data_IF_053649306897
#
_entry.id   IF_053649306897
#
_cell.length_a   1.000
_cell.length_b   1.000
_cell.length_c   1.000
_cell.angle_alpha   90.00
_cell.angle_beta   90.00
_cell.angle_gamma   90.00
#
_symmetry.space_group_name_H-M   'P 1'
#
loop_
_entity.id
_entity.type
_entity.pdbx_description
1 polymer ?
#
# COMPACT_ATOMS: atom_id res chain seq x y z
N UNK A 1 22.59 -17.23 -21.12
CA UNK A 1 22.42 -16.70 -22.21
C UNK A 1 21.73 -15.10 -22.16
N UNK A 2 23.02 -14.37 -22.54
CA UNK A 2 22.29 -12.98 -22.57
C UNK A 2 21.39 -12.44 -23.13
N UNK A 3 19.93 -12.76 -22.61
CA UNK A 3 18.54 -11.82 -23.80
C UNK A 3 19.16 -10.50 -24.22
N UNK A 4 19.68 -10.47 -25.72
CA UNK A 4 19.86 -9.42 -26.57
C UNK A 4 18.77 -8.46 -26.24
N UNK A 5 18.67 -7.14 -25.65
CA UNK A 5 17.75 -5.67 -25.43
C UNK A 5 17.35 -6.10 -27.27
N UNK A 6 16.08 -5.92 -27.39
CA UNK A 6 14.75 -5.62 -29.01
C UNK A 6 15.64 -4.09 -29.25
N UNK A 7 15.90 -3.72 -30.03
CA UNK A 7 16.32 -2.63 -30.36
C UNK A 7 15.38 -1.31 -29.93
N UNK A 8 15.56 0.10 -29.81
CA UNK A 8 14.53 0.78 -29.50
C UNK A 8 13.92 1.40 -30.68
N UNK A 9 12.63 1.58 -30.95
CA UNK A 9 12.07 1.89 -32.36
C UNK A 9 11.98 3.59 -31.94
N UNK A 10 12.69 4.04 -33.28
CA UNK A 10 12.10 5.73 -33.31
C UNK A 10 11.41 6.73 -32.58
N UNK A 11 10.23 5.81 -32.47
CA UNK A 11 9.34 6.32 -31.75
C UNK A 11 9.66 6.43 -30.09
N UNK A 12 9.96 5.68 -29.74
CA UNK A 12 10.50 5.66 -28.36
C UNK A 12 11.43 6.24 -28.12
N UNK A 13 12.74 6.59 -28.81
CA UNK A 13 13.83 7.51 -29.00
C UNK A 13 13.53 8.78 -29.07
N UNK A 14 12.23 9.00 -30.05
CA UNK A 14 12.14 10.77 -29.73
C UNK A 14 11.14 11.26 -28.63
N UNK A 15 10.23 10.39 -28.14
CA UNK A 15 9.70 10.40 -27.41
C UNK A 15 10.14 10.71 -26.09
N UNK A 16 11.13 10.09 -25.50
CA UNK A 16 12.15 9.76 -24.73
C UNK A 16 12.88 10.91 -24.26
N UNK A 17 13.36 11.53 -25.58
CA UNK A 17 14.32 12.83 -25.33
C UNK A 17 13.53 13.91 -25.46
N UNK A 18 11.93 13.98 -25.28
CA UNK A 18 10.78 15.32 -24.71
C UNK A 18 11.09 15.14 -23.63
N UNK A 19 10.86 14.01 -23.49
CA UNK A 19 10.27 13.78 -21.79
C UNK A 19 11.85 14.18 -20.82
N UNK A 20 13.32 14.28 -21.38
CA UNK A 20 14.63 14.63 -20.95
C UNK A 20 14.41 16.05 -20.89
N UNK A 21 13.97 16.28 -22.05
CA UNK A 21 14.18 18.04 -22.34
C UNK A 21 13.07 18.60 -21.60
N UNK A 22 11.72 18.05 -21.52
CA UNK A 22 11.07 18.74 -20.44
C UNK A 22 11.68 18.71 -18.80
N UNK A 23 11.58 17.72 -18.42
CA UNK A 23 12.44 17.05 -16.90
C UNK A 23 13.81 17.83 -16.54
N UNK A 24 14.59 17.83 -17.97
CA UNK A 24 15.59 18.91 -17.33
C UNK A 24 15.46 20.68 -17.21
N UNK A 25 14.55 20.65 -18.10
CA UNK A 25 14.35 22.51 -18.43
C UNK A 25 14.22 22.39 -16.67
N UNK A 26 13.04 21.82 -16.20
CA UNK A 26 12.59 22.08 -14.94
C UNK A 26 13.61 21.66 -13.73
N UNK A 27 14.01 21.01 -13.65
CA UNK A 27 15.12 20.36 -13.12
C UNK A 27 16.38 21.37 -12.54
N UNK A 28 16.42 21.70 -13.99
CA UNK A 28 17.82 23.07 -13.89
C UNK A 28 17.08 24.41 -13.54
N UNK A 29 15.86 24.54 -13.44
CA UNK A 29 15.35 26.00 -13.01
C UNK A 29 14.58 26.04 -11.80
N UNK A 30 14.38 25.15 -10.90
CA UNK A 30 13.43 24.67 -9.96
C UNK A 30 14.07 23.81 -8.89
N UNK A 31 15.23 22.84 -9.27
CA UNK A 31 15.17 21.72 -8.65
C UNK A 31 17.09 21.72 -8.45
N UNK A 32 17.26 20.77 -8.58
CA UNK A 32 19.05 20.23 -8.84
C UNK A 32 19.20 19.63 -9.99
N UNK A 33 20.97 19.21 -10.32
CA UNK A 33 21.27 18.16 -11.18
C UNK A 33 21.42 16.55 -10.42
N UNK A 34 20.96 16.42 -9.41
CA UNK A 34 20.52 14.84 -8.90
C UNK A 34 19.28 14.43 -9.10
N UNK A 35 17.97 15.59 -8.67
CA UNK A 35 16.95 14.94 -9.36
C UNK A 35 16.42 15.33 -10.76
N UNK A 36 17.91 15.97 -11.84
CA UNK A 36 18.23 15.95 -13.08
C UNK A 36 18.85 14.01 -13.61
N UNK A 37 19.30 13.59 -12.43
CA UNK A 37 19.58 12.54 -12.90
C UNK A 37 19.08 11.11 -12.28
N UNK A 38 18.54 11.55 -11.61
CA UNK A 38 16.90 10.78 -11.12
C UNK A 38 15.64 10.09 -12.47
N UNK A 39 15.56 11.57 -12.75
CA UNK A 39 14.35 11.57 -13.67
C UNK A 39 14.98 10.73 -14.85
N UNK A 40 15.97 11.44 -15.82
CA UNK A 40 16.65 10.46 -16.76
C UNK A 40 16.87 9.26 -16.42
N UNK A 41 17.63 8.51 -15.38
CA UNK A 41 17.47 7.15 -15.00
C UNK A 41 15.96 6.26 -14.76
N UNK A 42 14.86 7.19 -14.38
CA UNK A 42 13.67 6.26 -14.60
C UNK A 42 13.10 6.78 -15.70
N UNK A 43 13.59 7.55 -16.67
CA UNK A 43 12.55 7.52 -18.21
C UNK A 43 13.68 6.39 -18.90
N UNK A 44 14.49 6.22 -18.22
CA UNK A 44 15.27 5.22 -19.20
C UNK A 44 14.89 3.61 -18.71
N UNK A 45 14.36 3.70 -17.76
CA UNK A 45 14.07 2.54 -16.97
C UNK A 45 12.63 2.21 -17.58
N UNK A 46 11.79 3.38 -17.86
CA UNK A 46 10.80 3.19 -18.45
C UNK A 46 10.30 3.27 -19.47
N UNK A 47 11.75 3.22 -20.64
CA UNK A 47 11.85 2.97 -22.00
C UNK A 47 12.09 1.71 -22.26
N UNK A 48 12.41 0.77 -21.32
CA UNK A 48 12.96 -0.62 -21.59
C UNK A 48 11.66 -1.72 -20.93
N UNK A 49 10.50 -0.78 -20.70
CA UNK A 49 9.35 -1.94 -20.49
C UNK A 49 8.68 -1.94 -21.76
N UNK A 50 7.61 -2.78 -22.40
CA UNK A 50 7.28 -3.25 -23.27
C UNK A 50 5.51 -3.55 -23.46
N UNK A 51 5.30 -3.12 -23.79
CA UNK A 51 5.27 -1.62 -24.00
C UNK A 51 5.67 -0.70 -23.70
N UNK A 52 6.40 0.88 -23.76
CA UNK A 52 6.54 1.98 -22.85
C UNK A 52 6.04 2.51 -22.48
N UNK A 53 5.70 3.08 -21.37
CA UNK A 53 4.29 3.30 -20.44
C UNK A 53 3.63 4.72 -21.40
N UNK A 54 4.98 5.76 -21.40
CA UNK A 54 5.27 7.09 -21.85
C UNK A 54 4.39 6.83 -23.26
N UNK A 55 4.17 5.82 -23.86
CA UNK A 55 3.64 6.17 -25.29
C UNK A 55 2.76 6.59 -25.51
N UNK A 56 1.81 6.61 -24.55
CA UNK A 56 0.27 6.98 -24.15
C UNK A 56 -0.15 7.74 -23.29
N UNK A 57 -1.23 8.87 -23.86
CA UNK A 57 -1.45 9.93 -22.97
C UNK A 57 -0.31 11.00 -23.20
N UNK A 58 -0.82 12.20 -22.31
CA UNK A 58 -0.08 13.84 -22.29
C UNK A 58 1.36 13.72 -21.86
N UNK A 59 1.82 14.23 -22.61
CA UNK A 59 3.21 13.86 -22.23
C UNK A 59 3.80 14.80 -21.27
N UNK A 60 3.20 15.90 -21.08
CA UNK A 60 3.30 17.18 -20.14
C UNK A 60 3.01 16.32 -18.37
N UNK A 61 1.83 15.38 -18.52
CA UNK A 61 1.73 14.89 -17.74
C UNK A 61 2.57 13.53 -16.85
N UNK A 62 3.23 13.05 -18.04
CA UNK A 62 4.48 12.22 -17.82
C UNK A 62 5.64 12.68 -17.42
N UNK A 63 5.30 13.70 -17.85
CA UNK A 63 7.01 14.63 -17.22
C UNK A 63 6.85 15.20 -15.76
N UNK A 64 5.66 15.87 -15.61
CA UNK A 64 5.18 16.04 -14.54
C UNK A 64 5.05 15.42 -13.57
N UNK A 65 4.25 13.90 -13.56
CA UNK A 65 4.28 12.39 -12.65
C UNK A 65 5.55 12.14 -12.59
N UNK A 66 6.68 12.28 -13.39
CA UNK A 66 7.93 11.84 -12.76
C UNK A 66 8.98 12.56 -11.89
N UNK A 67 8.63 13.61 -12.18
CA UNK A 67 9.38 14.73 -11.19
C UNK A 67 8.34 14.37 -9.85
N UNK A 68 7.03 14.14 -10.00
CA UNK A 68 6.61 14.13 -8.50
C UNK A 68 6.52 13.02 -7.96
N UNK A 69 6.74 11.87 -8.68
CA UNK A 69 6.94 10.45 -7.94
C UNK A 69 8.14 10.31 -7.57
N UNK A 70 8.89 11.16 -7.82
CA UNK A 70 10.71 10.91 -7.43
C UNK A 70 10.42 11.85 -6.38
N UNK A 71 10.16 12.97 -6.40
CA UNK A 71 9.47 13.71 -5.36
C UNK A 71 9.07 13.85 -4.19
N UNK A 72 8.20 12.74 -4.13
CA UNK A 72 7.34 12.03 -3.04
C UNK A 72 7.55 11.64 -2.22
N UNK A 73 8.87 10.19 -3.21
CA UNK A 73 10.10 9.43 -2.90
C UNK A 73 11.26 9.72 -1.93
N UNK A 74 11.48 11.41 -2.23
CA UNK A 74 12.51 12.18 -1.37
C UNK A 74 12.22 12.99 -1.34
N UNK A 75 11.49 13.37 -0.26
CA UNK A 75 10.40 14.70 0.72
C UNK A 75 10.73 16.04 -0.42
N UNK A 76 10.66 16.26 -1.69
CA UNK A 76 10.71 17.10 -2.27
C UNK A 76 10.13 18.39 -1.33
N UNK A 77 8.41 17.61 -1.32
CA UNK A 77 7.20 18.63 -1.28
C UNK A 77 7.40 19.02 0.19
N UNK A 78 8.14 18.58 1.37
CA UNK A 78 9.23 19.02 2.37
C UNK A 78 9.77 20.10 2.83
N UNK A 79 9.40 21.28 3.19
CA UNK A 79 10.17 22.88 3.28
C UNK A 79 11.42 22.33 4.40
N UNK A 80 11.49 21.47 4.86
CA UNK A 80 12.48 20.87 6.09
C UNK A 80 14.08 20.18 5.05
N UNK A 81 13.61 19.78 4.07
CA UNK A 81 14.72 19.76 2.88
C UNK A 81 15.08 20.48 1.90
N UNK A 82 16.32 20.61 1.16
CA UNK A 82 16.45 21.33 -0.10
C UNK A 82 16.98 19.85 -0.90
N UNK A 83 16.59 20.84 -2.05
CA UNK A 83 15.63 21.37 -2.78
C UNK A 83 13.95 21.11 -1.87
N UNK A 84 13.40 22.24 -2.44
CA UNK A 84 11.69 22.15 -1.85
C UNK A 84 10.90 22.94 -3.12
N UNK A 85 9.44 22.32 -2.82
CA UNK A 85 8.83 23.19 -3.91
C UNK A 85 7.41 22.44 -3.65
N UNK A 86 6.46 23.30 -3.94
CA UNK A 86 5.15 22.71 -3.54
C UNK A 86 4.64 22.26 -4.60
N UNK A 87 3.45 20.91 -4.39
CA UNK A 87 2.94 20.40 -5.28
C UNK A 87 2.35 21.08 -6.47
N UNK A 88 1.90 22.37 -5.80
CA UNK A 88 0.93 23.03 -6.86
C UNK A 88 2.18 23.66 -8.22
N UNK A 89 3.14 24.24 -7.67
CA UNK A 89 4.34 25.19 -8.34
C UNK A 89 4.64 23.75 -9.51
N UNK A 90 4.79 22.95 -8.82
CA UNK A 90 5.52 22.09 -9.52
C UNK A 90 4.52 21.78 -11.10
N UNK A 91 3.23 21.21 -10.41
CA UNK A 91 2.00 21.01 -11.59
C UNK A 91 1.71 22.66 -12.26
N UNK A 92 1.93 23.62 -12.00
CA UNK A 92 2.17 24.23 -12.93
C UNK A 92 2.96 25.06 -13.80
N UNK A 93 4.14 24.46 -13.26
CA UNK A 93 5.62 24.69 -14.25
C UNK A 93 5.46 24.21 -15.62
N UNK A 94 4.62 22.34 -15.41
CA UNK A 94 4.25 21.47 -16.14
C UNK A 94 3.05 21.27 -16.84
N UNK A 95 2.10 23.02 -16.77
CA UNK A 95 0.59 23.12 -17.02
C UNK A 95 -0.11 22.09 -16.55
N UNK A 96 0.06 21.49 -15.69
CA UNK A 96 -1.14 19.98 -15.66
C UNK A 96 -1.96 20.40 -14.10
N UNK A 97 -2.89 19.66 -14.27
CA UNK A 97 -3.48 19.86 -12.31
C UNK A 97 -3.07 18.33 -11.66
N UNK A 98 -2.97 19.14 -10.03
CA UNK A 98 -2.33 18.29 -9.12
C UNK A 98 -2.86 16.96 -9.18
N UNK A 99 -4.20 17.22 -9.01
CA UNK A 99 -4.89 15.69 -8.67
C UNK A 99 -4.50 14.88 -10.36
N UNK A 100 -4.49 15.29 -11.89
CA UNK A 100 -4.10 14.25 -12.80
C UNK A 100 -2.39 14.03 -12.84
N UNK A 101 -2.05 15.12 -11.89
CA UNK A 101 -0.43 14.66 -11.63
C UNK A 101 -0.11 13.57 -10.29
N UNK A 102 -0.95 13.94 -9.68
CA UNK A 102 -0.63 13.01 -8.54
C UNK A 102 -1.21 11.77 -9.14
N UNK A 103 -2.25 11.21 -9.61
CA UNK A 103 -2.52 10.10 -10.07
C UNK A 103 -1.51 9.26 -10.28
N UNK A 104 -1.00 9.78 -11.88
CA UNK A 104 0.19 9.53 -12.46
C UNK A 104 0.95 9.43 -11.93
N UNK A 105 1.75 10.32 -10.52
CA UNK A 105 2.99 9.95 -9.71
C UNK A 105 2.34 8.65 -9.20
N UNK A 106 1.37 8.45 -8.44
CA UNK A 106 1.44 6.82 -8.01
C UNK A 106 1.29 5.81 -8.79
N UNK A 107 0.76 5.90 -10.03
CA UNK A 107 0.61 5.03 -11.07
C UNK A 107 2.43 4.68 -11.57
N UNK A 108 3.10 5.67 -11.10
CA UNK A 108 4.95 5.64 -11.85
C UNK A 108 5.58 4.77 -10.58
N UNK A 109 5.25 5.08 -9.57
CA UNK A 109 5.39 4.52 -7.99
C UNK A 109 5.36 3.40 -7.80
N UNK A 110 4.32 2.85 -8.09
CA UNK A 110 3.49 1.24 -7.86
C UNK A 110 4.25 0.40 -8.99
N UNK A 111 4.88 1.31 -10.42
CA UNK A 111 4.91 0.44 -11.63
C UNK A 111 7.02 0.58 -11.12
N UNK A 112 7.77 1.08 -11.02
CA UNK A 112 8.47 1.00 -10.17
C UNK A 112 9.63 1.14 -8.85
N UNK A 113 8.21 0.78 -8.07
CA UNK A 113 8.79 0.35 -6.58
C UNK A 113 9.46 1.58 -5.98
N UNK A 114 9.06 2.88 -6.48
CA UNK A 114 9.50 4.32 -5.82
C UNK A 114 8.82 4.31 -4.47
N UNK A 115 9.93 4.50 -3.80
CA UNK A 115 9.38 4.59 -2.35
C UNK A 115 10.36 4.95 -0.98
N UNK A 116 10.45 5.54 -0.02
CA UNK A 116 11.49 5.83 0.42
C UNK A 116 12.04 4.09 0.89
N UNK A 117 10.75 3.42 1.38
CA UNK A 117 11.82 1.96 1.16
C UNK A 117 11.61 1.04 -0.02
N UNK A 118 11.18 1.48 -1.08
CA UNK A 118 11.53 0.96 -2.42
C UNK A 118 12.84 1.18 -3.11
N UNK A 119 12.99 1.02 -4.25
CA UNK A 119 14.32 0.78 -5.15
C UNK A 119 15.47 2.00 -4.52
N UNK A 120 16.55 1.78 -3.68
CA UNK A 120 17.38 2.66 -3.22
C UNK A 120 17.88 3.72 -4.40
N UNK A 121 18.09 2.79 -5.42
CA UNK A 121 18.65 3.63 -6.46
C UNK A 121 17.36 4.88 -7.08
N UNK A 122 16.69 5.55 -6.54
CA UNK A 122 16.36 6.86 -7.00
C UNK A 122 16.03 7.51 -5.56
N UNK A 123 16.23 7.26 -4.89
CA UNK A 123 16.92 7.84 -3.85
C UNK A 123 17.99 8.90 -3.69
N UNK A 124 17.51 10.35 -3.20
CA UNK A 124 18.59 10.90 -3.73
C UNK A 124 19.55 10.87 -2.57
N UNK A 125 21.17 11.46 -2.62
CA UNK A 125 22.44 10.84 -1.86
C UNK A 125 21.95 11.04 -0.40
N UNK A 126 21.23 12.49 -0.23
CA UNK A 126 21.11 12.43 1.19
C UNK A 126 19.95 11.54 2.13
N UNK A 127 18.88 11.10 1.26
CA UNK A 127 18.08 10.34 1.77
C UNK A 127 18.20 9.03 1.87
N UNK A 128 18.83 8.41 0.35
CA UNK A 128 19.73 7.72 0.66
C UNK A 128 20.79 7.00 1.85
N UNK A 129 21.20 7.75 2.07
CA UNK A 129 22.46 7.92 3.39
C UNK A 129 21.66 7.72 4.45
N UNK A 130 20.71 8.71 4.46
CA UNK A 130 19.73 7.95 5.60
C UNK A 130 18.76 7.03 5.99
N UNK A 131 18.60 6.67 4.98
CA UNK A 131 17.69 5.10 4.66
C UNK A 131 19.27 4.22 5.12
N UNK A 132 19.90 4.29 4.43
CA UNK A 132 21.47 2.92 5.12
C UNK A 132 21.74 3.16 6.33
N UNK A 133 22.12 4.88 6.59
CA UNK A 133 21.97 4.87 8.05
C UNK A 133 21.08 4.10 9.15
N UNK A 134 19.69 4.45 8.90
CA UNK A 134 18.50 3.40 9.61
C UNK A 134 19.00 2.02 9.18
N UNK A 135 18.92 1.66 8.05
CA UNK A 135 19.23 0.19 7.99
C UNK A 135 20.43 -0.33 8.46
N UNK A 136 21.62 0.35 8.73
CA UNK A 136 23.04 -0.05 9.55
C UNK A 136 22.32 -0.24 11.08
N UNK A 137 21.66 0.99 11.33
CA UNK A 137 21.27 1.20 12.71
C UNK A 137 20.45 -0.49 13.26
N UNK A 138 19.54 -0.44 12.63
CA UNK A 138 18.45 -1.60 12.35
C UNK A 138 19.36 -2.77 12.53
N UNK A 139 20.04 -2.98 11.34
CA UNK A 139 21.14 -4.77 11.27
C UNK A 139 22.10 -4.29 12.36
N UNK A 140 22.69 -2.78 12.90
CA UNK A 140 23.88 -3.27 14.14
C UNK A 140 22.76 -3.23 15.53
N UNK A 141 21.61 -3.03 15.66
CA UNK A 141 20.59 -3.60 16.55
C UNK A 141 19.79 -4.50 16.89
N UNK A 142 19.32 -5.42 15.37
CA UNK A 142 19.20 -6.74 14.89
C UNK A 142 19.24 -8.01 15.80
N UNK A 143 21.07 -8.12 15.89
CA UNK A 143 21.45 -8.87 16.82
C UNK A 143 20.82 -8.44 18.56
N UNK A 144 20.84 -7.61 18.62
CA UNK A 144 20.69 -6.82 20.08
C UNK A 144 19.79 -7.16 20.39
N UNK A 145 18.45 -6.91 19.45
CA UNK A 145 17.20 -6.86 19.61
C UNK A 145 16.43 -8.29 19.31
N UNK A 146 17.84 -9.50 19.03
CA UNK A 146 17.65 -10.76 19.24
C UNK A 146 17.96 -11.59 20.27
N UNK A 147 19.25 -11.38 20.65
CA UNK A 147 20.19 -12.06 21.88
C UNK A 147 19.44 -11.33 23.14
N UNK A 148 19.60 -10.01 23.18
CA UNK A 148 18.72 -9.46 24.26
C UNK A 148 17.27 -8.31 23.55
N UNK A 149 16.45 -9.11 23.24
CA UNK A 149 15.32 -8.49 23.93
C UNK A 149 14.66 -9.07 25.41
N UNK A 150 15.17 -8.12 26.14
CA UNK A 150 15.32 -8.45 27.69
C UNK A 150 13.83 -9.17 27.67
N UNK A 151 13.66 -10.00 28.87
CA UNK A 151 12.55 -10.58 29.10
C UNK A 151 11.66 -9.80 30.03
N UNK A 152 12.36 -8.74 30.18
CA UNK A 152 11.55 -7.57 30.26
C UNK A 152 10.69 -6.55 29.52
N UNK A 153 9.18 -7.11 30.48
CA UNK A 153 7.80 -6.85 30.14
C UNK A 153 7.69 -5.52 29.02
N UNK A 154 7.56 -5.83 27.92
CA UNK A 154 7.36 -4.76 26.48
C UNK A 154 6.29 -4.04 27.07
N UNK A 155 5.80 -4.10 28.31
CA UNK A 155 4.21 -3.05 28.85
C UNK A 155 3.30 -4.22 28.10
N UNK A 156 2.30 -3.63 28.97
CA UNK A 156 0.98 -4.09 28.56
C UNK A 156 0.19 -3.52 27.32
N UNK A 157 -0.56 -4.37 26.25
CA UNK A 157 -0.97 -3.67 25.18
C UNK A 157 -1.81 -2.75 26.00
N UNK A 158 -2.14 -1.16 25.08
CA UNK A 158 -3.12 0.29 25.86
C UNK A 158 -4.51 -0.23 24.76
N UNK A 159 -5.45 0.31 26.31
CA UNK A 159 -7.06 0.05 26.00
C UNK A 159 -6.99 1.17 24.56
N UNK A 160 -8.27 0.45 23.83
CA UNK A 160 -8.13 1.88 22.38
C UNK A 160 -9.24 2.68 22.85
N UNK A 161 -8.81 4.22 22.47
CA UNK A 161 -9.79 4.69 22.65
C UNK A 161 -11.28 5.46 21.64
N UNK A 162 -12.58 5.85 22.48
CA UNK A 162 -13.82 5.97 21.61
C UNK A 162 -13.96 7.23 21.35
N UNK A 163 -13.93 8.31 20.79
CA UNK A 163 -14.14 9.37 20.72
C UNK A 163 -15.07 9.94 19.49
N UNK A 164 -16.40 10.60 20.02
CA UNK A 164 -17.09 10.60 18.57
C UNK A 164 -18.02 9.76 17.47
N UNK A 165 -17.56 8.83 18.11
CA UNK A 165 -17.88 7.59 17.23
C UNK A 165 -16.91 7.12 16.02
N UNK A 166 -15.67 7.50 16.68
CA UNK A 166 -13.86 7.26 15.63
C UNK A 166 -13.70 5.91 16.92
N UNK A 167 -12.93 4.98 16.52
CA UNK A 167 -12.17 4.09 16.93
C UNK A 167 -10.52 3.98 16.44
N UNK A 168 -9.81 4.07 17.89
CA UNK A 168 -8.20 4.25 17.58
C UNK A 168 -8.11 3.18 18.27
N UNK A 169 -7.24 1.88 18.15
CA UNK A 169 -6.60 1.06 18.29
C UNK A 169 -5.74 1.33 19.37
N UNK A 170 -5.38 0.58 20.54
CA UNK A 170 -4.66 1.04 21.89
C UNK A 170 -2.85 0.84 21.35
N UNK A 171 -1.93 0.89 22.14
CA UNK A 171 -0.58 0.70 21.64
C UNK A 171 -0.41 -1.42 21.72
N UNK A 172 0.42 -2.04 20.81
CA UNK A 172 0.44 -3.33 20.61
C UNK A 172 1.89 -3.50 20.61
N UNK A 173 2.69 -4.12 22.18
CA UNK A 173 4.46 -3.82 22.20
C UNK A 173 4.67 -5.02 21.51
N UNK A 174 4.24 -6.16 20.94
CA UNK A 174 3.92 -7.20 20.32
C UNK A 174 4.68 -6.66 18.86
N UNK A 175 4.44 -5.33 18.33
CA UNK A 175 4.19 -4.77 16.72
C UNK A 175 6.21 -5.09 16.14
N UNK A 176 7.13 -4.32 17.11
CA UNK A 176 8.32 -4.39 16.64
C UNK A 176 8.74 -5.76 16.80
N UNK A 177 8.18 -6.75 17.53
CA UNK A 177 8.81 -8.34 17.38
C UNK A 177 8.31 -8.96 16.30
N UNK A 178 6.90 -8.84 16.32
CA UNK A 178 6.20 -9.06 14.75
C UNK A 178 7.42 -8.33 13.30
N UNK A 179 7.27 -7.34 13.58
CA UNK A 179 8.32 -6.47 12.16
C UNK A 179 9.51 -7.62 12.10
N UNK A 180 10.45 -8.21 12.97
CA UNK A 180 11.41 -8.81 13.10
C UNK A 180 10.90 -10.38 12.53
N UNK A 181 9.86 -10.51 13.17
CA UNK A 181 9.74 -12.06 12.45
C UNK A 181 9.19 -11.94 10.53
N UNK A 182 8.43 -11.03 10.65
CA UNK A 182 8.01 -10.57 9.36
C UNK A 182 9.16 -10.83 8.36
N UNK A 183 10.29 -9.82 8.52
CA UNK A 183 11.74 -9.81 7.54
C UNK A 183 12.17 -10.90 7.67
N UNK A 184 12.50 -11.51 9.00
CA UNK A 184 13.39 -13.02 8.88
C UNK A 184 11.97 -14.04 7.75
N UNK A 185 10.70 -13.99 7.63
CA UNK A 185 9.89 -14.87 7.06
C UNK A 185 10.54 -15.11 5.50
N UNK A 186 10.49 -13.08 4.95
CA UNK A 186 10.70 -12.77 3.78
C UNK A 186 12.14 -13.35 3.23
N UNK A 187 13.47 -13.20 4.20
CA UNK A 187 14.64 -13.95 4.22
C UNK A 187 14.90 -15.34 4.05
N UNK A 188 13.93 -16.16 4.65
CA UNK A 188 13.71 -17.36 4.91
C UNK A 188 12.45 -18.33 4.55
N UNK A 189 11.87 -17.90 4.25
CA UNK A 189 10.55 -18.55 3.97
C UNK A 189 9.72 -19.04 5.37
N UNK A 190 9.34 -20.55 5.76
CA UNK A 190 8.36 -20.36 6.98
C UNK A 190 9.30 -21.81 7.74
N UNK A 191 9.66 -21.01 8.47
CA UNK A 191 10.38 -21.60 8.84
C UNK A 191 9.97 -21.85 10.67
N UNK A 192 10.35 -22.95 11.33
CA UNK A 192 9.93 -23.16 12.99
C UNK A 192 9.82 -22.20 13.34
N UNK A 193 10.96 -21.44 13.88
CA UNK A 193 11.69 -20.49 14.59
C UNK A 193 10.44 -19.11 14.40
N UNK A 194 9.97 -18.92 12.88
CA UNK A 194 8.94 -17.42 12.34
C UNK A 194 7.85 -18.43 13.26
N UNK A 195 7.21 -19.44 13.05
CA UNK A 195 6.13 -20.47 13.51
C UNK A 195 5.73 -19.91 15.01
N UNK A 196 6.89 -20.61 15.46
CA UNK A 196 7.30 -20.36 17.08
C UNK A 196 6.93 -19.02 17.67
N UNK A 197 7.36 -18.21 16.98
CA UNK A 197 7.90 -16.53 17.58
C UNK A 197 6.54 -16.06 17.01
N UNK A 198 5.49 -16.70 16.11
CA UNK A 198 4.40 -15.49 15.89
C UNK A 198 3.07 -16.31 16.88
N UNK A 199 3.32 -17.96 17.39
CA UNK A 199 2.51 -18.76 18.43
C UNK A 199 3.02 -17.95 19.64
N UNK A 200 3.62 -17.24 19.93
CA UNK A 200 4.37 -16.72 21.35
C UNK A 200 3.81 -15.40 21.48
N UNK A 201 3.95 -14.82 20.15
CA UNK A 201 3.17 -13.36 20.12
C UNK A 201 1.56 -13.50 20.48
N UNK A 202 0.88 -14.56 19.86
CA UNK A 202 -0.21 -14.71 19.84
C UNK A 202 -0.82 -14.91 21.59
N UNK A 203 0.14 -15.35 21.90
CA UNK A 203 -0.14 -15.87 23.70
C UNK A 203 0.19 -14.50 24.31
N UNK A 204 1.13 -13.59 23.77
CA UNK A 204 1.11 -12.31 24.57
C UNK A 204 0.63 -11.16 24.50
N UNK A 205 0.43 -11.24 23.49
CA UNK A 205 -0.39 -9.96 22.97
C UNK A 205 -1.69 -10.64 21.68
N UNK A 206 -2.65 -11.24 21.82
CA UNK A 206 -3.71 -12.00 21.52
C UNK A 206 -4.72 -10.70 21.03
N UNK A 207 -4.29 -9.46 20.63
CA UNK A 207 -5.26 -8.55 20.41
C UNK A 207 -4.52 -8.27 19.54
N UNK A 208 -3.22 -8.54 19.33
CA UNK A 208 -2.46 -7.79 18.30
C UNK A 208 -2.61 -8.82 16.93
N UNK A 209 -3.71 -8.85 15.97
CA UNK A 209 -3.88 -9.78 14.27
C UNK A 209 -3.02 -9.68 13.46
N UNK A 210 -2.11 -9.15 13.09
CA UNK A 210 -0.82 -9.72 12.33
C UNK A 210 -0.25 -10.75 12.19
N UNK A 211 -0.21 -10.99 14.15
CA UNK A 211 0.42 -12.54 13.94
C UNK A 211 -0.29 -13.80 13.95
N UNK A 212 -1.73 -13.81 13.69
CA UNK A 212 -2.56 -14.37 13.48
C UNK A 212 -2.78 -14.64 11.85
N UNK A 213 -2.57 -13.07 11.11
CA UNK A 213 -2.78 -13.35 10.09
C UNK A 213 -1.70 -13.87 9.20
N UNK A 214 -0.62 -13.56 9.63
CA UNK A 214 0.91 -13.92 9.80
C UNK A 214 0.95 -15.38 9.44
N UNK A 215 0.48 -16.31 10.51
CA UNK A 215 0.63 -17.37 11.14
C UNK A 215 -0.65 -18.53 9.96
N UNK A 216 -1.54 -18.21 9.63
CA UNK A 216 -3.01 -18.39 8.92
C UNK A 216 -2.09 -18.50 7.76
N UNK A 217 -1.25 -17.64 6.88
CA UNK A 217 -1.02 -17.73 5.45
C UNK A 217 -0.10 -18.89 5.74
N UNK A 218 1.51 -18.77 6.55
CA UNK A 218 1.98 -19.83 6.32
C UNK A 218 1.11 -21.33 6.49
N UNK A 219 0.72 -21.36 7.64
CA UNK A 219 -0.56 -22.87 7.69
C UNK A 219 -0.88 -22.93 6.17
N UNK A 220 -2.13 -21.92 5.64
CA UNK A 220 -2.68 -22.38 4.50
C UNK A 220 -1.63 -22.64 2.96
N UNK A 221 -0.37 -21.92 2.85
CA UNK A 221 1.12 -22.41 2.60
C UNK A 221 1.71 -23.82 2.36
N UNK A 222 1.19 -24.31 3.87
CA UNK A 222 1.68 -25.79 3.96
C UNK A 222 0.31 -26.72 4.00
N UNK A 223 -0.68 -26.45 3.14
CA UNK A 223 -2.10 -26.83 3.24
C UNK A 223 -2.87 -27.28 4.54
N UNK A 224 -2.41 -27.00 5.61
CA UNK A 224 -2.90 -26.98 6.84
C UNK A 224 -4.15 -25.90 7.07
N UNK A 225 -5.05 -26.25 5.94
CA UNK A 225 -6.33 -24.80 5.77
C UNK A 225 -7.18 -24.80 6.71
N UNK A 226 -7.61 -25.98 7.68
CA UNK A 226 -8.43 -25.78 8.43
C UNK A 226 -8.28 -25.10 9.84
N UNK A 227 -6.58 -25.83 9.80
CA UNK A 227 -5.64 -24.55 11.26
C UNK A 227 -5.77 -22.90 10.52
N UNK A 228 -5.53 -22.93 9.61
CA UNK A 228 -5.60 -21.31 8.84
C UNK A 228 -6.77 -20.99 9.30
N UNK A 229 -7.79 -21.42 8.71
CA UNK A 229 -9.66 -20.81 8.75
C UNK A 229 -9.67 -20.92 10.69
N UNK A 230 -9.08 -21.34 11.40
CA UNK A 230 -9.12 -21.07 12.66
C UNK A 230 -8.35 -19.96 13.09
N UNK A 231 -7.26 -20.02 12.55
CA UNK A 231 -6.36 -18.61 13.10
C UNK A 231 -7.37 -17.42 12.74
N UNK A 232 -7.65 -16.95 11.30
CA UNK A 232 -8.75 -16.12 10.83
C UNK A 232 -9.65 -15.81 11.78
N UNK A 233 -10.41 -17.20 12.37
CA UNK A 233 -11.98 -16.73 12.52
C UNK A 233 -11.65 -16.34 13.93
N UNK A 234 -10.71 -16.98 14.72
CA UNK A 234 -9.99 -16.84 15.94
C UNK A 234 -9.40 -15.01 16.20
N UNK A 235 -8.93 -14.43 14.92
CA UNK A 235 -8.43 -13.07 15.23
C UNK A 235 -9.89 -12.19 14.59
N UNK A 236 -10.71 -12.85 13.81
CA UNK A 236 -11.69 -12.30 13.44
C UNK A 236 -12.79 -11.92 14.95
N UNK A 237 -13.23 -12.55 15.51
CA UNK A 237 -13.44 -12.53 16.39
C UNK A 237 -13.57 -11.83 18.09
N UNK A 238 -11.82 -11.87 17.69
CA UNK A 238 -11.52 -10.78 18.67
C UNK A 238 -11.39 -9.42 18.28
N UNK A 239 -11.05 -9.35 16.86
CA UNK A 239 -11.16 -8.02 16.24
C UNK A 239 -12.38 -7.42 16.27
N UNK A 240 -13.18 -8.04 16.60
CA UNK A 240 -15.00 -7.28 16.47
C UNK A 240 -15.14 -7.54 17.40
N UNK A 241 -15.20 -8.10 18.94
CA UNK A 241 -15.35 -7.95 20.31
C UNK A 241 -14.57 -6.18 20.56
N UNK A 242 -13.57 -6.15 19.84
CA UNK A 242 -12.75 -5.08 20.11
C UNK A 242 -13.16 -3.58 19.57
N UNK A 243 -13.94 -3.69 18.34
CA UNK A 243 -14.13 -2.80 18.04
C UNK A 243 -15.70 -2.35 18.31
N UNK A 244 -16.20 -3.11 18.82
CA UNK A 244 -17.97 -3.07 18.71
C UNK A 244 -17.73 -2.34 20.26
N UNK A 245 -18.94 -1.07 20.31
CA UNK A 245 -19.24 -0.58 21.41
C UNK A 245 -19.89 -1.30 22.27
N UNK A 246 -20.46 -0.61 24.08
CA UNK A 246 -21.21 -1.44 24.58
C UNK A 246 -22.47 -2.00 24.51
N UNK A 247 -23.13 -1.52 23.43
CA UNK A 247 -24.39 -2.21 22.26
C UNK A 247 -24.50 -2.70 21.06
N UNK A 248 -22.79 -3.43 21.05
CA UNK A 248 -22.58 -4.02 19.84
C UNK A 248 -22.98 -3.49 18.67
N UNK A 249 -22.37 -1.90 18.73
CA UNK A 249 -22.29 -1.15 17.18
C UNK A 249 -21.02 -1.19 16.76
N UNK A 250 -21.14 -1.07 15.71
CA UNK A 250 -19.84 -1.36 14.59
C UNK A 250 -19.34 0.70 14.96
N UNK A 251 -18.19 0.93 15.21
CA UNK A 251 -17.53 2.37 14.71
C UNK A 251 -18.06 3.17 13.54
N UNK A 252 -18.05 4.44 13.66
CA UNK A 252 -18.61 5.08 12.26
C UNK A 252 -17.25 5.42 11.59
N UNK A 253 -16.23 5.15 12.43
CA UNK A 253 -14.82 5.54 11.66
C UNK A 253 -14.02 4.77 12.33
N UNK A 254 -13.16 3.60 11.49
CA UNK A 254 -12.18 3.23 11.66
C UNK A 254 -11.25 3.25 9.93
N UNK A 255 -10.68 4.23 10.85
CA UNK A 255 -9.20 4.99 9.50
C UNK A 255 -8.15 4.23 9.73
N UNK A 256 -7.80 3.92 8.07
CA UNK A 256 -6.47 3.03 7.90
C UNK A 256 -5.28 4.15 8.53
N UNK A 257 -5.55 5.47 8.80
CA UNK A 257 -4.60 6.64 8.86
C UNK A 257 -3.89 6.36 10.24
N UNK A 258 -4.94 5.44 11.25
CA UNK A 258 -3.60 5.24 12.09
C UNK A 258 -3.61 3.73 12.10
N UNK A 259 -2.23 3.58 12.61
CA UNK A 259 -1.28 2.59 12.54
C UNK A 259 -2.12 1.27 13.43
N UNK A 260 -2.14 2.11 14.18
CA UNK A 260 -2.84 0.93 15.21
C UNK A 260 -4.15 0.27 14.84
N UNK A 261 -4.78 0.72 13.98
CA UNK A 261 -5.93 0.39 13.20
C UNK A 261 -5.67 -0.78 12.61
N UNK A 262 -4.72 -0.51 11.87
CA UNK A 262 -4.25 -1.35 10.15
C UNK A 262 -4.87 -3.00 10.47
N UNK A 263 -4.22 -3.02 11.57
CA UNK A 263 -4.38 -5.06 11.74
C UNK A 263 -5.37 -5.53 11.83
N UNK A 264 -6.53 -4.71 12.93
CA UNK A 264 -7.76 -4.63 12.73
C UNK A 264 -8.65 -4.63 10.92
N UNK A 265 -8.19 -4.21 10.33
CA UNK A 265 -9.00 -3.55 9.10
C UNK A 265 -8.47 -4.97 7.99
N UNK A 266 -7.22 -5.30 8.22
CA UNK A 266 -6.53 -6.19 7.37
C UNK A 266 -7.12 -7.69 8.06
N UNK A 267 -7.52 -7.55 9.42
CA UNK A 267 -8.16 -8.69 9.81
C UNK A 267 -9.83 -9.06 8.99
N UNK A 268 -10.63 -7.66 8.95
CA UNK A 268 -11.55 -8.22 8.21
C UNK A 268 -11.71 -8.40 6.57
N UNK A 269 -10.64 -7.40 6.27
CA UNK A 269 -10.76 -7.78 4.99
C UNK A 269 -10.18 -9.04 4.41
N UNK A 270 -9.40 -9.90 4.83
CA UNK A 270 -8.87 -11.47 4.97
C UNK A 270 -10.66 -12.29 5.29
N UNK A 271 -10.89 -11.95 6.31
CA UNK A 271 -12.35 -12.46 6.73
C UNK A 271 -13.26 -12.80 5.31
N UNK A 272 -13.43 -11.51 5.40
CA UNK A 272 -14.36 -10.86 3.73
C UNK A 272 -14.06 -11.81 2.38
N UNK A 273 -12.70 -11.64 2.60
CA UNK A 273 -12.13 -12.46 1.54
C UNK A 273 -11.87 -13.78 1.13
N UNK A 274 -12.19 -14.32 2.23
CA UNK A 274 -12.24 -15.90 2.95
C UNK A 274 -13.80 -15.78 2.72
N UNK A 275 -15.00 -15.22 2.90
CA UNK A 275 -16.14 -15.58 3.11
C UNK A 275 -16.72 -15.79 1.87
N UNK A 276 -15.99 -14.58 0.76
CA UNK A 276 -16.42 -14.61 -0.80
C UNK A 276 -15.69 -15.95 -1.44
N UNK A 277 -14.55 -16.49 -0.89
CA UNK A 277 -13.97 -17.40 -2.07
C UNK A 277 -14.76 -18.85 -1.20
N UNK A 278 -15.08 -18.60 0.02
CA UNK A 278 -15.63 -20.01 0.16
C UNK A 278 -17.65 -19.74 -0.09
N UNK A 279 -17.86 -19.37 -1.00
CA UNK A 279 -18.93 -19.35 -1.49
C UNK A 279 -20.12 -18.50 -0.80
N UNK A 280 -19.68 -17.48 -0.02
CA UNK A 280 -20.54 -16.69 1.03
C UNK A 280 -20.35 -15.12 0.44
N UNK A 281 -20.58 -14.80 -1.01
CA UNK A 281 -20.59 -13.33 -0.86
C UNK A 281 -21.43 -12.61 -0.53
N UNK A 282 -22.80 -12.51 -0.01
CA UNK A 282 -23.45 -12.04 0.64
C UNK A 282 -23.13 -11.43 1.89
N UNK A 283 -22.29 -12.32 2.65
CA UNK A 283 -21.76 -12.27 4.08
C UNK A 283 -20.32 -11.07 3.94
N UNK A 284 -19.64 -11.63 2.67
CA UNK A 284 -18.27 -10.89 2.12
C UNK A 284 -18.57 -9.43 2.17
N UNK A 285 -19.96 -9.39 1.27
CA UNK A 285 -20.39 -8.10 0.80
C UNK A 285 -20.50 -7.31 2.10
N UNK A 286 -21.33 -7.87 2.83
CA UNK A 286 -21.70 -6.93 4.26
C UNK A 286 -20.53 -6.27 4.91
N UNK A 287 -19.42 -7.45 5.10
CA UNK A 287 -18.30 -7.14 5.76
C UNK A 287 -17.55 -5.89 5.24
N UNK A 288 -17.55 -6.26 4.03
CA UNK A 288 -16.70 -4.81 2.62
C UNK A 288 -17.53 -3.74 3.03
N UNK A 289 -18.84 -3.91 3.05
CA UNK A 289 -19.68 -3.00 3.09
C UNK A 289 -19.37 -1.86 4.29
N UNK A 290 -19.11 -2.50 5.73
CA UNK A 290 -19.21 -1.96 6.73
C UNK A 290 -17.91 -1.13 7.11
N UNK A 291 -16.34 -2.03 6.15
CA UNK A 291 -15.03 -1.61 6.27
C UNK A 291 -15.06 -0.18 5.47
N UNK A 292 -16.05 0.19 3.98
CA UNK A 292 -16.08 1.00 2.76
C UNK A 292 -16.68 2.21 3.93
N UNK A 293 -17.91 2.16 4.58
CA UNK A 293 -18.95 3.07 5.59
C UNK A 293 -17.78 4.09 6.55
N UNK A 294 -16.90 2.65 7.37
CA UNK A 294 -15.83 3.10 8.30
C UNK A 294 -14.33 3.57 7.95
N UNK A 295 -14.46 3.63 6.84
CA UNK A 295 -12.82 4.44 6.00
C UNK A 295 -12.90 4.31 4.94
N UNK A 296 -14.24 5.53 4.69
CA UNK A 296 -14.42 6.22 2.82
C UNK A 296 -13.23 6.62 2.26
N UNK A 297 -12.19 6.85 2.84
CA UNK A 297 -11.15 6.60 2.34
C UNK A 297 -10.60 5.73 1.19
N UNK A 298 -10.88 4.41 1.82
CA UNK A 298 -10.62 3.11 0.88
C UNK A 298 -9.59 2.55 0.54
N UNK A 299 -8.57 2.62 1.50
CA UNK A 299 -6.85 2.71 1.63
C UNK A 299 -6.71 1.31 1.25
N UNK A 300 -7.95 0.70 1.60
CA UNK A 300 -8.14 -1.24 1.73
C UNK A 300 -8.15 -1.86 0.45
N UNK A 301 -8.98 -0.79 -0.12
CA UNK A 301 -9.51 -1.07 -1.59
C UNK A 301 -10.69 -2.04 -1.72
N UNK A 302 -11.76 -2.04 -0.90
CA UNK A 302 -12.62 -2.91 -0.67
C UNK A 302 -14.05 -2.69 -2.03
N UNK A 303 -13.89 -0.84 -2.11
CA UNK A 303 -14.52 -0.85 -3.37
C UNK A 303 -14.57 -1.61 -4.70
N UNK A 304 -13.52 -2.27 -4.94
CA UNK A 304 -13.18 -3.54 -5.71
C UNK A 304 -14.02 -4.53 -5.39
N UNK A 305 -13.89 -4.79 -4.69
CA UNK A 305 -14.56 -5.54 -4.43
C UNK A 305 -15.78 -6.32 -4.35
N UNK A 306 -16.27 -5.01 -3.43
CA UNK A 306 -18.18 -4.80 -3.53
C UNK A 306 -18.60 -4.77 -5.16
N UNK A 307 -18.24 -4.18 -5.77
CA UNK A 307 -18.52 -4.00 -7.08
C UNK A 307 -18.26 -5.18 -8.31
N UNK A 308 -17.09 -5.69 -7.89
CA UNK A 308 -16.43 -7.16 -8.35
C UNK A 308 -17.95 -8.69 -8.00
N UNK A 309 -18.23 -8.39 -6.88
CA UNK A 309 -19.30 -9.69 -6.09
C UNK A 309 -20.68 -8.93 -6.75
N UNK A 310 -20.80 -7.69 -6.75
CA UNK A 310 -22.47 -7.60 -7.53
C UNK A 310 -22.60 -7.10 -8.81
N UNK A 311 -21.29 -7.39 -9.89
CA UNK A 311 -21.22 -8.20 -10.95
C UNK A 311 -21.30 -9.52 -10.86
N UNK A 312 -21.32 -10.29 -10.18
CA UNK A 312 -20.88 -11.70 -9.43
C UNK A 312 -19.96 -12.65 -9.91
N UNK A 313 -19.19 -11.71 -9.79
CA UNK A 313 -17.49 -12.28 -10.23
C UNK A 313 -17.00 -12.97 -8.72
N UNK A 314 -16.70 -14.12 -8.80
CA UNK A 314 -15.59 -15.06 -8.16
C UNK A 314 -14.62 -14.00 -7.71
N UNK A 315 -13.64 -14.30 -6.45
CA UNK A 315 -12.41 -13.92 -5.81
C UNK A 315 -11.39 -14.27 -7.25
N UNK A 316 -11.21 -15.33 -7.82
CA UNK A 316 -10.69 -16.24 -8.42
C UNK A 316 -10.82 -15.42 -9.89
N UNK A 317 -11.95 -15.34 -10.35
CA UNK A 317 -12.15 -14.56 -11.52
C UNK A 317 -11.57 -12.79 -11.07
N UNK A 318 -11.70 -12.07 -10.43
CA UNK A 318 -11.51 -10.75 -10.51
C UNK A 318 -9.76 -10.97 -10.04
N UNK A 319 -8.91 -12.15 -9.39
CA UNK A 319 -7.63 -11.81 -8.82
C UNK A 319 -7.06 -12.32 -10.78
N UNK A 320 -7.84 -13.14 -11.41
CA UNK A 320 -7.08 -13.59 -12.78
C UNK A 320 -7.57 -12.17 -13.57
N UNK A 321 -8.18 -11.71 -13.46
CA UNK A 321 -8.82 -10.19 -14.53
C UNK A 321 -7.92 -9.00 -14.05
N UNK A 322 -7.32 -8.76 -12.85
CA UNK A 322 -6.84 -7.91 -12.18
C UNK A 322 -5.52 -7.78 -11.80
N UNK A 323 -4.87 -9.05 -11.62
CA UNK A 323 -3.38 -9.18 -10.92
C UNK A 323 -2.54 -9.80 -12.02
N UNK A 324 -1.51 -9.15 -11.95
CA UNK A 324 -0.30 -9.58 -12.63
C UNK A 324 1.11 -10.00 -12.47
N UNK A 325 1.59 -10.62 -12.54
CA UNK A 325 3.10 -10.61 -12.14
C UNK A 325 4.25 -9.80 -11.36
N UNK A 326 3.01 -8.14 -11.48
CA UNK A 326 3.62 -7.16 -10.93
C UNK A 326 2.51 -6.45 -9.83
N UNK A 327 1.89 -7.28 -9.54
CA UNK A 327 0.71 -6.96 -8.28
C UNK A 327 -0.58 -6.78 -9.48
N UNK A 328 -1.73 -5.90 -8.70
CA UNK A 328 -2.50 -5.32 -9.18
C UNK A 328 -2.57 -4.30 -10.18
N UNK A 329 -3.28 -4.57 -11.31
CA UNK A 329 -3.30 -3.19 -12.72
C UNK A 329 -4.56 -2.59 -12.21
N UNK A 330 -4.06 -1.15 -11.33
CA UNK A 330 -4.38 -0.04 -10.80
C UNK A 330 -5.02 0.82 -12.37
N UNK A 331 -4.56 0.83 -13.35
CA UNK A 331 -5.36 1.51 -14.08
C UNK A 331 -6.22 0.44 -14.61
N UNK A 332 -6.53 -0.17 -15.22
CA UNK A 332 -7.47 -1.26 -15.56
C UNK A 332 -8.81 -1.94 -14.12
N UNK A 333 -8.35 -1.86 -12.85
CA UNK A 333 -9.21 -1.40 -11.70
C UNK A 333 -9.92 -0.12 -11.83
N UNK A 334 -9.38 0.85 -12.07
CA UNK A 334 -10.10 2.06 -12.35
C UNK A 334 -10.86 2.05 -13.08
N UNK A 335 -10.66 1.88 -14.40
CA UNK A 335 -11.27 1.89 -15.97
C UNK A 335 -12.20 1.03 -15.64
N UNK A 336 -12.29 -0.07 -14.88
CA UNK A 336 -13.25 -0.69 -15.07
C UNK A 336 -13.74 -0.61 -13.74
N UNK A 337 -14.01 -0.01 -12.83
CA UNK A 337 -14.68 0.55 -11.41
C UNK A 337 -15.99 1.48 -12.54
N UNK A 338 -14.59 2.53 -12.93
CA UNK A 338 -15.77 4.04 -13.67
C UNK A 338 -16.54 3.41 -14.42
N UNK A 339 -16.36 2.54 -15.22
CA UNK A 339 -17.44 1.67 -16.24
C UNK A 339 -18.48 1.16 -15.68
N UNK A 340 -18.31 0.81 -14.38
CA UNK A 340 -19.49 -0.23 -13.93
C UNK A 340 -20.37 0.51 -12.19
N UNK A 341 -19.49 1.29 -12.15
CA UNK A 341 -20.23 1.78 -10.56
C UNK A 341 -21.40 2.78 -10.37
N UNK A 342 -22.03 3.19 -11.52
CA UNK A 342 -23.29 3.50 -11.77
C UNK A 342 -24.06 2.61 -11.90
N UNK A 343 -23.99 1.31 -12.31
CA UNK A 343 -25.01 0.29 -12.07
C UNK A 343 -25.53 0.01 -11.12
N UNK A 344 -24.57 0.08 -9.56
CA UNK A 344 -24.64 0.28 -8.21
C UNK A 344 -24.92 1.30 -7.13
N UNK A 345 -26.02 2.13 -7.78
CA UNK A 345 -25.70 3.78 -7.06
C UNK A 345 -26.08 3.63 -5.62
N UNK A 346 -27.06 2.59 -5.00
CA UNK A 346 -27.27 1.91 -3.81
C UNK A 346 -26.09 2.11 -2.89
N UNK A 347 -25.02 1.28 -3.42
CA UNK A 347 -23.82 1.08 -2.50
C UNK A 347 -22.54 2.14 -2.69
N UNK A 348 -22.70 2.94 -3.88
CA UNK A 348 -21.62 4.00 -4.19
C UNK A 348 -21.96 5.59 -3.86
N UNK A 349 -23.21 5.69 -4.22
CA UNK A 349 -23.61 7.26 -4.54
C UNK A 349 -23.18 8.43 -3.15
N UNK A 350 -23.58 7.55 -2.24
CA UNK A 350 -22.76 7.94 -0.83
C UNK A 350 -21.70 8.31 -0.58
N UNK A 351 -20.44 6.91 -0.96
CA UNK A 351 -19.18 6.59 -1.07
C UNK A 351 -18.87 8.31 -1.61
N UNK A 352 -19.24 8.32 -3.42
CA UNK A 352 -18.80 9.26 -4.10
C UNK A 352 -19.23 10.58 -3.66
N UNK A 353 -20.16 10.84 -2.91
CA UNK A 353 -20.07 12.42 -2.41
C UNK A 353 -18.92 12.91 -1.05
N UNK A 354 -19.28 11.40 -0.19
CA UNK A 354 -18.29 11.65 1.04
C UNK A 354 -16.83 11.95 0.55
N UNK A 355 -16.88 11.46 -0.53
CA UNK A 355 -14.56 11.66 -1.17
C UNK A 355 -15.26 12.80 -1.61
N UNK A 356 -15.76 13.22 -2.80
CA UNK A 356 -15.73 14.70 -3.36
C UNK A 356 -16.28 15.50 -2.49
N UNK A 357 -17.00 15.59 -1.44
CA UNK A 357 -16.85 16.88 -0.35
C UNK A 357 -15.51 16.88 0.72
N UNK A 358 -14.67 15.86 -0.07
CA UNK A 358 -13.63 15.97 1.28
C UNK A 358 -12.13 17.18 0.40
N UNK A 359 -12.73 17.13 -1.11
CA UNK A 359 -11.36 17.67 -2.31
C UNK A 359 -11.88 18.61 -2.46
N UNK A 360 -12.55 19.53 -2.32
CA UNK A 360 -13.24 21.16 -2.08
C UNK A 360 -12.62 21.98 -0.82
#
# INVERSE_FOLDING_TARGET
MKKTAKPETAEVAQTKQQLFEMTDAFCDTSLNFEYKRLCRKLIERMARKSPPPFLRGRLDLWAAGIVYALGSSNFLFDKSFEPSISASDLCAAFGTKQGSTAQKATQIREMFDLGYMGDAAFLTKEIGKSRASLDQHLLQMAPLLMEDLPEDDPGEPTAPTRHGGEFVDGDHPAIMRFYALAERYEQSGPSPVVQKGLEELIQRDPDFFDSYLMLAEIRAKQGQRAAAGELLETAYQRALTRILDAKGQWPKSLEWGWMENRHIIRTFLNKAIALWTGGEPEAALELFSRLLHSNPNDNAGVRWYILAIRLGMTFTGFEKKFVSQYGYDGMKLIEWFDTNIGKFPDDFDWWQKAVGEEND
#
